data_IF_812847786817
#
_entry.id   IF_812847786817
#
_cell.length_a   1.000
_cell.length_b   1.000
_cell.length_c   1.000
_cell.angle_alpha   90.00
_cell.angle_beta   90.00
_cell.angle_gamma   90.00
#
_symmetry.space_group_name_H-M   'P 1'
#
loop_
_entity.id
_entity.type
_entity.pdbx_description
1 polymer ?
#
# COMPACT_ATOMS: atom_id res chain seq x y z
N UNK A 1 33.24 -18.36 4.06
CA UNK A 1 32.75 -17.23 2.69
C UNK A 1 32.31 -18.26 1.87
N UNK A 2 31.04 -18.38 1.61
CA UNK A 2 30.70 -19.14 0.55
C UNK A 2 30.70 -18.98 -0.97
N UNK A 3 31.09 -19.16 -1.63
CA UNK A 3 31.18 -18.96 -3.20
C UNK A 3 29.97 -18.07 -3.58
N UNK A 4 30.87 -17.32 -4.07
CA UNK A 4 29.01 -15.73 -4.49
C UNK A 4 28.64 -16.52 -5.87
N UNK A 5 27.72 -16.52 -6.09
CA UNK A 5 27.20 -16.84 -7.57
C UNK A 5 26.67 -18.13 -8.05
N UNK A 6 27.56 -18.86 -7.10
CA UNK A 6 27.87 -20.32 -7.84
C UNK A 6 26.05 -21.54 -7.05
N UNK A 7 25.34 -22.00 -8.21
CA UNK A 7 24.14 -22.26 -8.24
C UNK A 7 24.61 -23.76 -7.29
N UNK A 8 23.11 -23.98 -6.47
CA UNK A 8 23.33 -25.56 -5.53
C UNK A 8 22.20 -26.26 -6.03
N UNK A 9 22.51 -27.45 -6.30
CA UNK A 9 21.41 -28.60 -6.81
C UNK A 9 20.35 -28.68 -5.79
N UNK A 10 19.12 -28.92 -5.81
CA UNK A 10 17.73 -29.11 -4.83
C UNK A 10 17.98 -27.67 -4.15
N UNK A 11 18.64 -26.98 -4.11
CA UNK A 11 18.27 -25.28 -3.40
C UNK A 11 16.91 -24.70 -3.92
N UNK A 12 16.43 -24.49 -3.26
CA UNK A 12 15.00 -23.76 -2.93
C UNK A 12 15.13 -22.29 -3.77
N UNK A 13 16.41 -21.87 -3.26
CA UNK A 13 16.75 -20.55 -3.38
C UNK A 13 18.07 -20.58 -4.41
N UNK A 14 18.01 -21.23 -5.31
CA UNK A 14 19.06 -21.86 -6.38
C UNK A 14 20.43 -21.26 -5.66
N UNK A 15 20.92 -20.50 -4.76
CA UNK A 15 22.17 -20.57 -4.13
C UNK A 15 22.29 -21.22 -2.72
N UNK A 16 23.52 -20.78 -2.02
CA UNK A 16 23.09 -21.35 -0.65
C UNK A 16 23.07 -19.78 0.40
N UNK A 17 21.94 -19.81 0.31
CA UNK A 17 21.54 -18.56 1.24
C UNK A 17 22.36 -17.98 2.87
N UNK A 18 22.61 -16.91 2.62
CA UNK A 18 23.03 -16.32 3.69
C UNK A 18 22.04 -16.80 5.25
N UNK A 19 22.24 -17.07 6.07
CA UNK A 19 22.22 -18.00 7.33
C UNK A 19 21.82 -16.16 8.36
N UNK A 20 23.01 -15.43 8.42
CA UNK A 20 22.83 -13.93 9.21
C UNK A 20 22.21 -12.82 8.57
N UNK A 21 22.10 -12.52 7.12
CA UNK A 21 21.19 -11.57 6.51
C UNK A 21 19.86 -11.47 6.71
N UNK A 22 19.49 -12.75 6.79
CA UNK A 22 17.78 -12.53 7.13
C UNK A 22 17.24 -12.32 8.45
N UNK A 23 18.13 -12.78 9.23
CA UNK A 23 18.10 -12.55 10.68
C UNK A 23 18.05 -11.06 11.27
N UNK A 24 19.31 -10.55 10.53
CA UNK A 24 19.59 -8.91 10.54
C UNK A 24 18.30 -8.19 10.31
N UNK A 25 17.73 -8.79 9.34
CA UNK A 25 16.21 -8.00 8.42
C UNK A 25 15.08 -7.79 9.45
N UNK A 26 15.29 -9.37 9.98
CA UNK A 26 14.12 -9.80 10.44
C UNK A 26 13.51 -9.11 12.05
N UNK A 27 15.09 -8.72 12.82
CA UNK A 27 15.36 -7.42 14.00
C UNK A 27 14.70 -6.42 13.76
N UNK A 28 15.05 -5.83 12.86
CA UNK A 28 15.16 -4.53 11.86
C UNK A 28 13.89 -3.89 11.61
N UNK A 29 12.85 -5.34 10.84
CA UNK A 29 11.91 -5.14 10.52
C UNK A 29 11.11 -5.13 11.74
N UNK A 30 11.01 -6.04 13.06
CA UNK A 30 10.78 -6.15 14.52
C UNK A 30 10.95 -5.24 15.08
N UNK A 31 11.61 -4.55 15.59
CA UNK A 31 11.92 -2.91 16.22
C UNK A 31 11.35 -1.84 15.66
N UNK A 32 11.71 -2.21 13.99
CA UNK A 32 10.85 -0.80 13.60
C UNK A 32 9.21 -1.14 13.50
N UNK A 33 8.54 -2.37 13.74
CA UNK A 33 7.58 -2.91 13.75
C UNK A 33 6.61 -2.11 15.14
N UNK A 34 7.50 -2.46 16.33
CA UNK A 34 6.99 -2.71 17.74
C UNK A 34 6.93 -1.10 18.05
N UNK A 35 7.93 -0.13 17.54
CA UNK A 35 7.71 1.05 17.29
C UNK A 35 6.73 1.82 16.65
N UNK A 36 6.69 1.37 15.24
CA UNK A 36 5.31 2.31 14.86
C UNK A 36 3.87 1.44 15.36
N UNK A 37 3.80 0.48 15.98
CA UNK A 37 2.59 -0.30 16.66
C UNK A 37 2.68 0.92 17.98
N UNK A 38 3.83 1.37 18.47
CA UNK A 38 3.44 2.03 20.07
C UNK A 38 3.30 3.46 19.87
N UNK A 39 3.85 4.12 18.19
CA UNK A 39 3.69 5.34 17.70
C UNK A 39 1.69 5.34 17.10
N UNK A 40 1.48 4.17 16.41
CA UNK A 40 0.24 4.68 16.32
C UNK A 40 -0.89 3.87 17.16
N UNK A 41 -0.54 3.33 18.08
CA UNK A 41 -1.99 4.07 19.36
C UNK A 41 -1.43 4.72 19.89
N UNK A 42 -0.29 5.47 20.14
CA UNK A 42 0.06 6.94 20.85
C UNK A 42 -0.88 7.98 20.24
N UNK A 43 -0.99 8.13 18.88
CA UNK A 43 -1.55 9.05 18.55
C UNK A 43 -2.85 8.27 17.54
N UNK A 44 -3.20 7.40 18.29
CA UNK A 44 -4.84 7.06 17.44
C UNK A 44 -4.76 6.85 16.02
N UNK A 45 -3.62 6.63 15.47
CA UNK A 45 -4.05 6.78 14.27
C UNK A 45 -4.07 5.04 12.95
N UNK A 46 -4.17 4.14 14.39
CA UNK A 46 -4.53 2.78 13.59
C UNK A 46 -5.59 2.86 12.63
N UNK A 47 -6.43 3.85 12.38
CA UNK A 47 -7.22 3.64 10.76
C UNK A 47 -6.50 4.18 9.77
N UNK A 48 -5.72 5.47 10.03
CA UNK A 48 -4.77 5.95 8.93
C UNK A 48 -3.67 4.67 8.73
N UNK A 49 -2.79 4.23 9.13
CA UNK A 49 -1.70 3.70 9.22
C UNK A 49 -1.34 2.26 9.78
N UNK A 50 -2.66 1.59 10.38
CA UNK A 50 -2.34 0.52 10.54
C UNK A 50 -1.93 -0.82 9.89
N UNK A 51 -2.29 -0.46 8.27
CA UNK A 51 -1.67 -1.51 7.08
C UNK A 51 -0.17 -1.51 7.34
N UNK A 52 0.59 -0.45 7.80
CA UNK A 52 1.76 -0.68 7.82
C UNK A 52 2.42 -1.53 9.17
N UNK A 53 1.47 -1.04 10.22
CA UNK A 53 1.74 -2.33 11.06
C UNK A 53 1.50 -3.79 10.29
N UNK A 54 0.59 -3.81 9.91
CA UNK A 54 0.12 -5.54 9.21
C UNK A 54 1.86 -5.55 8.54
N UNK A 55 2.24 -5.02 7.66
CA UNK A 55 3.48 -5.25 6.56
C UNK A 55 4.58 -5.34 7.41
N UNK A 56 5.06 -4.06 8.44
CA UNK A 56 6.44 -4.88 9.60
C UNK A 56 5.50 -6.10 10.42
N UNK A 57 4.85 -6.20 10.67
CA UNK A 57 4.87 -8.32 11.24
C UNK A 57 5.12 -9.07 10.27
N UNK A 58 4.54 -8.71 9.18
CA UNK A 58 4.69 -9.69 7.95
C UNK A 58 5.90 -9.95 7.78
N UNK A 59 7.13 -8.61 7.42
CA UNK A 59 8.36 -8.94 7.23
C UNK A 59 9.09 -9.38 7.90
N UNK A 60 9.07 -8.94 9.14
CA UNK A 60 9.60 -9.74 10.24
C UNK A 60 9.31 -11.03 10.41
N UNK A 61 8.25 -11.81 10.10
CA UNK A 61 7.73 -12.73 10.41
C UNK A 61 8.72 -14.06 9.04
N UNK A 62 8.68 -13.12 7.57
CA UNK A 62 8.90 -13.23 6.19
C UNK A 62 10.35 -13.33 6.50
N UNK A 63 10.89 -12.84 7.01
CA UNK A 63 12.48 -12.54 6.77
C UNK A 63 13.10 -13.96 8.13
N UNK A 64 12.64 -14.06 9.37
CA UNK A 64 12.35 -14.69 10.42
C UNK A 64 12.40 -16.06 10.08
N UNK A 65 11.54 -16.34 9.00
CA UNK A 65 11.03 -18.27 8.12
C UNK A 65 12.35 -18.07 7.43
N UNK A 66 12.74 -17.02 6.59
CA UNK A 66 13.73 -16.75 5.61
C UNK A 66 14.96 -17.64 5.97
N UNK A 67 15.24 -17.01 7.60
CA UNK A 67 16.25 -17.74 8.01
C UNK A 67 16.58 -19.08 8.68
N UNK A 68 15.17 -19.37 9.07
CA UNK A 68 15.31 -21.01 9.04
C UNK A 68 14.87 -21.68 7.96
N UNK A 69 14.37 -21.06 6.86
CA UNK A 69 15.18 -21.79 5.83
C UNK A 69 16.29 -21.67 5.14
N UNK A 70 16.95 -20.67 5.41
CA UNK A 70 18.54 -20.78 5.24
C UNK A 70 19.46 -21.82 5.85
N UNK A 71 18.85 -22.58 6.51
CA UNK A 71 19.60 -23.64 7.60
C UNK A 71 18.93 -24.81 7.00
N UNK A 72 17.89 -24.96 6.38
CA UNK A 72 16.91 -25.91 5.95
C UNK A 72 16.39 -25.55 4.36
N UNK A 73 17.77 -25.34 3.48
CA UNK A 73 17.10 -24.42 1.99
C UNK A 73 17.25 -26.34 1.11
N UNK A 74 17.95 -26.95 1.36
CA UNK A 74 17.65 -28.13 0.06
C UNK A 74 16.51 -28.74 0.13
N UNK A 75 15.79 -29.19 -1.01
CA UNK A 75 14.46 -30.05 -1.05
C UNK A 75 14.65 -30.54 -2.52
N UNK A 76 14.40 -32.38 -2.16
CA UNK A 76 14.39 -33.38 -3.10
C UNK A 76 13.12 -33.95 -3.54
N UNK A 77 12.47 -33.46 -4.41
CA UNK A 77 11.01 -34.43 -4.67
C UNK A 77 11.27 -35.23 -4.69
N UNK A 78 10.17 -36.57 -3.57
CA UNK A 78 9.97 -37.32 -3.43
C UNK A 78 10.62 -37.62 -2.39
N UNK A 79 10.79 -37.10 -0.96
CA UNK A 79 11.03 -37.24 0.18
C UNK A 79 9.82 -36.70 0.98
N UNK A 80 9.65 -37.68 2.24
CA UNK A 80 8.12 -37.24 3.08
C UNK A 80 8.46 -35.33 3.38
N UNK A 81 9.42 -35.35 3.36
CA UNK A 81 9.60 -33.79 4.23
C UNK A 81 8.84 -32.97 2.74
N UNK A 82 8.13 -32.40 3.64
CA UNK A 82 7.48 -31.09 2.80
C UNK A 82 7.65 -29.50 3.19
N UNK A 83 8.67 -29.99 4.86
CA UNK A 83 8.59 -28.35 5.48
C UNK A 83 9.54 -27.38 4.78
N UNK A 84 10.80 -27.92 3.92
CA UNK A 84 11.58 -26.80 3.34
C UNK A 84 11.00 -25.70 2.10
N UNK A 85 10.55 -26.78 1.40
CA UNK A 85 9.47 -26.31 0.80
C UNK A 85 7.88 -25.20 1.05
N UNK A 86 7.47 -25.69 2.52
CA UNK A 86 6.60 -24.67 2.79
C UNK A 86 6.69 -23.24 3.55
N UNK A 87 8.17 -23.42 4.43
CA UNK A 87 8.87 -22.71 4.77
C UNK A 87 9.27 -21.24 3.60
N UNK A 88 9.83 -21.84 2.94
CA UNK A 88 10.29 -21.21 1.67
C UNK A 88 9.13 -20.72 0.92
N UNK A 89 7.91 -21.15 1.01
CA UNK A 89 6.56 -20.35 0.52
C UNK A 89 5.64 -19.35 1.06
N UNK A 90 5.90 -20.04 2.46
CA UNK A 90 5.36 -18.66 2.95
C UNK A 90 6.48 -17.62 3.55
N UNK A 91 7.38 -17.72 3.60
CA UNK A 91 8.61 -17.04 3.54
C UNK A 91 8.50 -15.61 2.44
N UNK A 92 8.42 -16.57 0.92
CA UNK A 92 7.76 -15.22 0.12
C UNK A 92 7.00 -14.68 -0.36
N UNK A 93 5.59 -15.58 -0.17
CA UNK A 93 4.32 -14.78 0.52
C UNK A 93 4.21 -13.60 1.51
N UNK A 94 5.08 -13.61 2.93
CA UNK A 94 5.11 -12.58 3.85
C UNK A 94 5.88 -11.20 3.16
N UNK A 95 6.83 -11.66 2.80
CA UNK A 95 8.14 -10.73 2.26
C UNK A 95 7.01 -10.04 1.12
N UNK A 96 6.61 -10.73 -0.23
CA UNK A 96 6.23 -10.11 -1.20
C UNK A 96 5.27 -9.65 -1.40
N UNK A 97 3.72 -9.77 -0.16
CA UNK A 97 2.22 -8.96 -0.47
C UNK A 97 2.94 -7.77 0.36
N UNK A 98 3.73 -7.35 1.42
CA UNK A 98 3.79 -6.63 1.74
C UNK A 98 4.16 -5.19 0.87
N UNK A 99 4.78 -5.36 -0.23
CA UNK A 99 5.38 -3.67 -0.91
C UNK A 99 4.15 -3.24 -1.41
N UNK A 100 3.09 -4.03 -2.28
CA UNK A 100 1.52 -3.69 -1.84
C UNK A 100 0.80 -3.34 -1.42
N UNK A 101 0.61 -3.83 0.03
CA UNK A 101 0.09 -3.24 0.92
C UNK A 101 0.84 -1.89 1.22
N UNK A 102 2.27 -1.65 1.43
CA UNK A 102 2.42 -0.33 1.65
C UNK A 102 2.16 0.99 0.77
N UNK A 103 1.96 0.42 -0.61
CA UNK A 103 1.29 1.23 -1.59
C UNK A 103 -0.18 1.41 -1.35
N UNK A 104 -1.08 0.56 -1.51
CA UNK A 104 -2.06 0.97 -0.75
C UNK A 104 -2.63 1.82 0.52
N UNK A 105 -1.31 1.67 1.61
CA UNK A 105 -1.04 2.38 2.79
C UNK A 105 -1.09 3.82 2.18
N UNK A 106 -0.27 4.21 1.27
CA UNK A 106 0.37 5.91 0.91
C UNK A 106 -1.02 6.27 0.26
N UNK A 107 -1.77 5.62 -0.80
CA UNK A 107 -2.78 5.72 -1.14
C UNK A 107 -3.79 5.81 -0.19
N UNK A 108 -4.09 5.42 1.18
CA UNK A 108 -5.00 5.72 1.91
C UNK A 108 -4.64 7.06 2.58
N UNK A 109 -3.33 7.39 2.84
CA UNK A 109 -2.79 9.04 3.04
C UNK A 109 -2.91 9.63 1.91
N UNK A 110 -3.00 9.73 1.15
CA UNK A 110 -3.51 10.63 0.24
C UNK A 110 -4.52 10.56 -0.08
N UNK A 111 -5.81 9.54 0.03
CA UNK A 111 -6.86 10.22 -0.02
C UNK A 111 -7.57 10.95 1.33
N UNK A 112 -6.45 10.79 2.41
CA UNK A 112 -6.79 11.34 3.63
C UNK A 112 -6.50 13.00 3.65
N UNK A 113 -5.58 13.06 2.71
CA UNK A 113 -4.57 14.50 2.41
C UNK A 113 -5.98 15.51 1.29
N UNK A 114 -6.02 14.80 0.69
CA UNK A 114 -7.31 15.50 -0.22
C UNK A 114 -8.67 15.63 0.66
N UNK A 115 -9.01 14.96 1.83
CA UNK A 115 -9.93 15.15 2.30
C UNK A 115 -9.45 16.51 3.62
N UNK A 116 -8.46 16.55 3.92
CA UNK A 116 -7.59 17.82 4.96
C UNK A 116 -7.63 18.86 3.94
N UNK A 117 -7.23 19.04 3.01
CA UNK A 117 -6.83 20.26 1.95
C UNK A 117 -8.26 19.54 0.32
N UNK A 118 -9.68 20.24 0.89
CA UNK A 118 -10.42 20.20 -0.15
C UNK A 118 -10.22 20.69 -1.83
N UNK A 119 -9.77 22.15 -1.23
CA UNK A 119 -9.70 23.07 -2.25
C UNK A 119 -8.15 23.08 -3.42
N UNK A 120 -7.13 22.31 -2.78
CA UNK A 120 -6.45 21.58 -3.86
C UNK A 120 -6.39 20.02 -4.37
N UNK A 121 -7.63 19.42 -3.82
CA UNK A 121 -7.79 17.92 -4.76
C UNK A 121 -8.10 17.82 -5.56
N UNK A 122 -7.32 17.06 -7.08
CA UNK A 122 -7.47 17.14 -7.77
C UNK A 122 -9.10 16.66 -8.41
N UNK A 123 -9.36 15.61 -7.45
CA UNK A 123 -10.49 14.79 -7.44
C UNK A 123 -10.77 13.83 -5.85
N UNK A 124 -12.03 14.19 -5.16
CA UNK A 124 -12.71 13.95 -4.45
C UNK A 124 -11.60 12.45 -3.72
N UNK A 125 -11.55 12.78 -2.32
CA UNK A 125 -11.18 12.04 -1.19
C UNK A 125 -11.32 10.55 -1.52
N UNK A 126 -12.76 10.17 -1.31
CA UNK A 126 -13.87 8.90 -1.50
C UNK A 126 -13.39 8.15 -2.08
N UNK A 127 -13.24 8.92 -3.54
CA UNK A 127 -12.56 8.08 -5.08
C UNK A 127 -11.45 6.97 -4.98
N UNK A 128 -10.44 8.19 -4.26
CA UNK A 128 -8.81 7.68 -4.31
C UNK A 128 -9.21 6.26 -3.64
N UNK A 129 -9.83 6.06 -2.78
CA UNK A 129 -9.32 4.58 -1.78
C UNK A 129 -10.07 3.76 -2.66
N UNK A 130 -11.86 3.71 -3.16
CA UNK A 130 -12.32 2.80 -4.12
C UNK A 130 -11.56 2.35 -5.29
N UNK A 131 -11.11 3.48 -6.05
CA UNK A 131 -10.23 3.46 -7.49
C UNK A 131 -8.74 2.78 -7.08
N UNK A 132 -8.33 3.12 -6.11
CA UNK A 132 -6.95 2.89 -6.27
C UNK A 132 -6.90 1.28 -5.57
N UNK A 133 -7.13 1.27 -4.21
CA UNK A 133 -8.12 -0.33 -3.71
C UNK A 133 -8.40 -1.06 -4.60
N UNK A 134 -9.64 -0.80 -5.59
CA UNK A 134 -10.06 -1.92 -6.74
C UNK A 134 -9.28 -2.11 -7.59
N UNK A 135 -8.26 -1.59 -8.10
CA UNK A 135 -7.34 -1.34 -8.84
C UNK A 135 -5.75 -2.59 -8.53
N UNK A 136 -5.71 -2.04 -7.19
CA UNK A 136 -4.46 -3.10 -6.53
C UNK A 136 -5.47 -4.10 -5.81
N UNK A 137 -6.42 -4.31 -5.94
CA UNK A 137 -7.15 -6.04 -5.73
C UNK A 137 -7.02 -6.40 -6.85
N UNK A 138 -7.66 -5.79 -8.26
CA UNK A 138 -6.77 -6.66 -9.79
C UNK A 138 -5.74 -6.99 -9.84
N UNK A 139 -4.53 -6.27 -9.63
CA UNK A 139 -3.06 -6.54 -10.16
C UNK A 139 -2.89 -7.73 -8.77
N UNK A 140 -2.64 -7.69 -7.80
CA UNK A 140 -3.03 -8.49 -6.68
C UNK A 140 -3.59 -9.58 -6.78
N UNK A 141 -4.68 -10.03 -7.53
CA UNK A 141 -5.30 -11.12 -8.06
C UNK A 141 -5.09 -11.56 -9.03
N UNK A 142 -4.13 -10.99 -10.26
CA UNK A 142 -3.37 -11.72 -11.39
C UNK A 142 -2.01 -11.91 -10.66
N UNK A 143 -1.13 -11.21 -9.65
CA UNK A 143 0.02 -12.16 -9.45
C UNK A 143 -0.16 -13.01 -8.51
N UNK A 144 -1.13 -13.46 -7.86
CA UNK A 144 -1.56 -14.49 -7.14
C UNK A 144 -1.77 -15.52 -8.15
N UNK A 145 -2.71 -15.18 -9.45
CA UNK A 145 -3.10 -16.41 -10.36
C UNK A 145 -1.93 -16.61 -11.28
N UNK A 146 -1.26 -15.76 -11.57
CA UNK A 146 0.27 -16.06 -12.63
C UNK A 146 1.32 -16.81 -11.72
N UNK A 147 1.41 -16.81 -9.99
CA UNK A 147 2.19 -17.10 -9.43
C UNK A 147 1.72 -18.83 -9.13
N UNK A 148 0.47 -18.69 -9.06
CA UNK A 148 -0.20 -20.38 -9.04
C UNK A 148 -0.32 -21.12 -9.95
N UNK A 149 -0.66 -20.68 -11.18
CA UNK A 149 0.18 -21.32 -12.74
C UNK A 149 1.14 -21.60 -13.15
N UNK A 150 2.26 -20.64 -12.91
CA UNK A 150 3.18 -20.67 -13.04
C UNK A 150 4.23 -21.88 -12.28
N UNK A 151 3.77 -21.44 -11.27
CA UNK A 151 4.45 -22.52 -10.41
C UNK A 151 3.76 -23.85 -10.04
N UNK A 152 2.80 -24.37 -10.69
CA UNK A 152 2.04 -25.43 -10.95
C UNK A 152 2.71 -26.61 -11.81
N UNK A 153 3.43 -27.68 -11.06
CA UNK A 153 4.25 -28.53 -11.90
C UNK A 153 3.30 -29.94 -12.83
N UNK A 154 2.01 -29.40 -11.97
CA UNK A 154 1.34 -30.54 -13.25
C UNK A 154 0.45 -30.05 -14.31
N UNK A 155 0.64 -28.64 -14.46
CA UNK A 155 0.40 -27.72 -15.13
C UNK A 155 0.77 -27.83 -16.60
N UNK A 156 -0.08 -27.79 -17.71
CA UNK A 156 0.05 -27.75 -19.14
C UNK A 156 1.48 -26.57 -19.25
N UNK A 157 2.28 -26.63 -20.22
CA UNK A 157 3.35 -25.60 -20.54
C UNK A 157 2.82 -24.53 -20.62
N UNK A 158 1.65 -24.18 -21.57
CA UNK A 158 0.79 -23.28 -22.12
C UNK A 158 0.11 -22.76 -20.91
N UNK A 159 -0.18 -23.57 -19.92
CA UNK A 159 -1.12 -23.02 -18.46
C UNK A 159 0.43 -22.56 -17.92
N UNK A 160 1.44 -22.49 -17.30
CA UNK A 160 2.74 -22.08 -16.90
C UNK A 160 2.78 -21.30 -17.81
N UNK A 161 3.04 -20.85 -19.05
CA UNK A 161 3.73 -19.44 -19.65
C UNK A 161 2.53 -18.62 -19.93
N UNK A 162 1.34 -18.64 -19.73
CA UNK A 162 0.04 -17.90 -19.12
C UNK A 162 0.41 -17.01 -18.18
N UNK A 163 0.80 -17.93 -16.83
CA UNK A 163 0.96 -18.05 -15.73
C UNK A 163 2.10 -16.62 -15.42
N UNK A 164 3.45 -16.78 -16.22
CA UNK A 164 3.97 -16.12 -16.41
C UNK A 164 3.60 -14.70 -16.54
N UNK A 165 3.13 -14.48 -17.91
CA UNK A 165 2.31 -13.27 -18.65
C UNK A 165 1.34 -12.49 -17.86
N UNK A 166 0.75 -13.67 -16.85
CA UNK A 166 0.17 -12.57 -15.86
C UNK A 166 0.78 -11.78 -14.66
N UNK A 167 1.75 -12.75 -14.46
CA UNK A 167 2.60 -12.23 -13.56
C UNK A 167 3.12 -10.78 -14.06
N UNK A 168 4.10 -10.89 -15.22
CA UNK A 168 4.54 -9.93 -16.11
C UNK A 168 3.44 -8.33 -15.81
N UNK A 169 2.19 -9.28 -16.23
CA UNK A 169 1.14 -7.99 -16.97
C UNK A 169 0.66 -7.25 -15.34
N UNK A 170 0.75 -7.86 -14.31
CA UNK A 170 0.36 -7.22 -12.69
C UNK A 170 1.31 -6.33 -12.78
N UNK A 171 2.72 -6.77 -12.65
CA UNK A 171 3.61 -6.06 -12.51
C UNK A 171 3.83 -4.44 -13.31
N UNK A 172 2.95 -4.56 -14.43
CA UNK A 172 3.13 -3.74 -15.53
C UNK A 172 1.81 -2.65 -14.98
N UNK A 173 1.02 -3.33 -14.89
CA UNK A 173 -0.14 -2.66 -14.42
C UNK A 173 0.21 -1.89 -13.11
N UNK A 174 1.16 -2.43 -12.28
CA UNK A 174 1.57 -1.96 -10.82
C UNK A 174 2.15 -0.13 -11.46
N UNK A 175 2.67 -0.47 -12.23
CA UNK A 175 3.64 0.37 -12.51
C UNK A 175 3.36 1.68 -13.15
N UNK A 176 1.72 1.09 -14.01
CA UNK A 176 0.98 2.63 -14.26
C UNK A 176 0.36 2.66 -13.02
N UNK A 177 -0.44 2.12 -12.31
CA UNK A 177 -0.82 2.81 -11.03
C UNK A 177 0.02 3.67 -9.85
N UNK A 178 1.40 3.59 -9.93
CA UNK A 178 2.21 4.55 -9.05
C UNK A 178 2.16 5.14 -9.83
N UNK A 179 2.75 5.35 -11.17
CA UNK A 179 2.65 6.83 -12.57
C UNK A 179 1.58 7.58 -12.07
N UNK A 180 0.20 7.39 -12.15
CA UNK A 180 -1.04 7.88 -12.10
C UNK A 180 -0.97 8.61 -10.52
N UNK A 181 -0.76 7.74 -9.50
CA UNK A 181 -0.59 8.43 -8.23
C UNK A 181 0.96 9.58 -8.28
N UNK A 182 2.32 9.40 -8.98
CA UNK A 182 2.85 10.82 -9.48
C UNK A 182 2.27 11.49 -10.02
N UNK A 183 1.34 11.85 -10.79
CA UNK A 183 0.42 12.70 -11.57
C UNK A 183 -0.42 13.57 -10.65
N UNK A 184 -0.93 12.54 -9.62
CA UNK A 184 -2.38 12.82 -9.39
C UNK A 184 -1.91 13.97 -8.08
N UNK A 185 -0.68 13.73 -7.16
CA UNK A 185 0.30 13.78 -6.44
C UNK A 185 0.73 15.11 -6.71
N UNK A 186 1.37 15.23 -8.00
CA UNK A 186 1.58 16.83 -8.48
C UNK A 186 0.78 17.52 -8.60
N UNK A 187 -0.28 17.11 -9.15
CA UNK A 187 -1.58 18.06 -9.12
C UNK A 187 -2.20 18.62 -8.08
N UNK A 188 -1.66 17.96 -7.10
CA UNK A 188 -2.05 18.16 -5.84
C UNK A 188 -1.09 19.33 -4.89
N UNK A 189 -0.08 19.02 -5.15
CA UNK A 189 1.20 19.70 -4.89
C UNK A 189 1.06 21.08 -5.80
N UNK A 190 0.96 21.13 -7.06
CA UNK A 190 1.03 22.42 -8.00
C UNK A 190 -0.93 23.59 -7.39
N UNK A 191 -1.81 22.78 -7.15
CA UNK A 191 -2.84 23.66 -6.09
C UNK A 191 -2.88 23.94 -5.05
N UNK A 192 -2.03 22.84 -4.06
CA UNK A 192 -1.45 23.41 -2.66
C UNK A 192 -0.54 24.78 -2.79
N UNK A 193 0.62 24.66 -3.50
CA UNK A 193 1.18 25.90 -3.74
C UNK A 193 0.51 27.15 -4.19
N UNK A 194 -0.18 27.09 -5.14
CA UNK A 194 -1.93 28.20 -5.37
C UNK A 194 -2.05 28.64 -4.21
N UNK A 195 -2.93 27.81 -3.48
CA UNK A 195 -3.48 28.19 -2.23
C UNK A 195 -2.65 28.42 -1.11
N UNK A 196 -1.76 28.36 -1.04
CA UNK A 196 -0.87 28.53 -0.23
C UNK A 196 -0.06 30.36 -0.47
N UNK A 197 -0.19 30.76 -1.50
CA UNK A 197 0.56 31.39 -2.46
C UNK A 197 -0.75 32.72 -2.08
N UNK A 198 -2.07 31.84 -2.18
CA UNK A 198 -3.25 33.41 -2.23
C UNK A 198 -3.88 33.61 -0.57
N UNK A 199 -3.72 32.57 0.21
CA UNK A 199 -3.54 32.78 1.49
C UNK A 199 -2.48 33.68 1.84
N UNK A 200 -0.96 33.53 1.41
CA UNK A 200 0.01 34.52 1.87
C UNK A 200 -0.30 36.34 1.34
N UNK A 201 -1.56 36.39 0.25
CA UNK A 201 -1.59 37.33 -0.54
C UNK A 201 -2.65 38.47 0.57
N UNK A 202 -3.87 37.18 1.42
CA UNK A 202 -5.20 37.84 2.15
C UNK A 202 -4.58 38.35 3.26
N UNK A 203 -2.94 38.59 3.64
CA UNK A 203 -2.41 39.15 5.16
C UNK A 203 -2.15 40.34 5.43
N UNK A 204 -3.04 41.09 4.22
CA UNK A 204 -2.91 42.28 4.76
C UNK A 204 -2.96 43.04 5.96
N UNK A 205 -3.73 42.02 6.88
CA UNK A 205 -4.47 42.13 8.04
C UNK A 205 -4.49 41.81 9.33
N UNK A 206 -3.05 41.95 9.68
CA UNK A 206 -2.73 41.60 11.33
C UNK A 206 -2.90 39.88 11.73
N UNK A 207 -3.55 39.18 11.54
CA UNK A 207 -4.51 37.87 12.25
C UNK A 207 -3.51 36.79 11.71
N UNK A 208 -2.43 36.27 12.56
CA UNK A 208 -1.67 34.99 12.53
C UNK A 208 -2.16 33.96 12.77
N UNK A 209 -2.98 33.67 11.52
CA UNK A 209 -3.88 32.23 12.17
C UNK A 209 -3.37 31.05 11.32
N UNK A 210 -3.47 30.13 11.72
CA UNK A 210 -2.91 28.57 11.74
C UNK A 210 -2.93 28.00 10.29
N UNK A 211 -1.30 28.74 9.59
CA UNK A 211 -0.70 28.01 8.57
C UNK A 211 -0.16 26.85 9.22
N UNK A 212 -0.04 26.47 10.08
CA UNK A 212 0.45 25.00 10.20
C UNK A 212 0.26 23.85 9.38
N UNK A 213 -1.56 23.89 9.21
CA UNK A 213 -1.92 22.97 8.48
C UNK A 213 -1.67 22.29 6.83
N UNK A 214 -1.26 23.53 5.93
CA UNK A 214 -0.89 23.78 5.03
C UNK A 214 0.57 23.18 5.03
N UNK A 215 1.58 23.65 5.97
CA UNK A 215 2.99 23.00 5.92
C UNK A 215 3.01 21.87 6.33
N UNK A 216 2.11 20.84 7.38
CA UNK A 216 1.76 19.68 7.57
C UNK A 216 1.43 18.77 5.94
N UNK A 217 0.52 19.27 5.61
CA UNK A 217 0.31 18.58 4.08
C UNK A 217 1.26 18.52 3.09
N UNK A 218 2.12 19.83 3.05
CA UNK A 218 3.74 19.10 2.45
C UNK A 218 4.20 18.87 2.87
N UNK A 219 4.67 18.17 3.98
CA UNK A 219 5.63 17.53 4.75
C UNK A 219 5.24 15.87 4.23
N UNK A 220 4.28 15.59 4.57
CA UNK A 220 3.01 14.65 4.24
C UNK A 220 3.71 14.22 2.86
N UNK A 221 3.32 15.06 1.89
CA UNK A 221 3.37 14.97 0.43
C UNK A 221 4.99 14.52 -0.08
N UNK A 222 5.69 15.00 0.80
CA UNK A 222 7.08 14.93 0.17
C UNK A 222 7.57 13.59 0.91
N UNK A 223 7.28 12.88 2.04
CA UNK A 223 7.63 11.48 2.50
C UNK A 223 6.81 10.86 1.38
N UNK A 224 5.79 10.96 1.31
CA UNK A 224 4.83 10.33 0.46
C UNK A 224 5.68 9.85 -1.13
N UNK A 225 6.13 11.23 -1.64
CA UNK A 225 6.80 11.03 -2.68
C UNK A 225 8.18 10.33 -2.95
N UNK A 226 8.56 10.25 -1.10
CA UNK A 226 9.98 9.12 -1.31
C UNK A 226 9.78 8.14 -0.88
N UNK A 227 8.47 7.66 -0.07
CA UNK A 227 7.87 6.17 -0.01
C UNK A 227 7.42 5.73 -1.28
N UNK A 228 6.79 6.56 -2.39
CA UNK A 228 6.77 5.47 -3.40
C UNK A 228 7.46 5.66 -4.62
N UNK A 229 8.69 6.22 -4.40
CA UNK A 229 10.17 6.06 -5.13
C UNK A 229 10.57 4.60 -4.79
N UNK A 230 10.50 4.48 -3.06
CA UNK A 230 11.64 3.34 -2.64
C UNK A 230 10.54 1.76 -3.08
N UNK A 231 8.84 2.11 -3.56
CA UNK A 231 8.23 1.16 -3.98
C UNK A 231 8.12 1.39 -5.40
N UNK A 232 8.27 2.29 -6.22
CA UNK A 232 8.95 1.83 -7.22
C UNK A 232 10.27 1.59 -7.90
N UNK A 233 11.59 1.83 -7.04
CA UNK A 233 12.42 0.98 -7.63
C UNK A 233 12.33 -0.33 -7.25
N UNK A 234 11.54 -0.44 -6.67
CA UNK A 234 11.55 -2.44 -6.10
C UNK A 234 10.27 -2.67 -7.08
N UNK A 235 9.56 -2.35 -7.79
CA UNK A 235 8.42 -2.49 -9.09
C UNK A 235 8.80 -2.79 -9.84
N UNK A 236 10.10 -1.83 -10.28
CA UNK A 236 11.25 -2.12 -11.52
C UNK A 236 11.88 -2.95 -11.14
N UNK A 237 12.83 -3.66 -10.58
CA UNK A 237 13.47 -4.47 -10.18
C UNK A 237 12.33 -5.95 -10.15
N UNK A 238 11.23 -5.82 -10.06
CA UNK A 238 10.19 -6.71 -10.07
C UNK A 238 9.98 -7.33 -11.56
N UNK A 239 10.06 -6.45 -12.22
CA UNK A 239 9.80 -6.37 -13.48
C UNK A 239 10.89 -7.05 -14.21
N UNK A 240 12.10 -6.64 -13.97
CA UNK A 240 13.39 -6.70 -14.89
C UNK A 240 13.53 -8.24 -14.11
N UNK A 241 13.14 -8.87 -13.29
CA UNK A 241 13.07 -10.69 -12.71
C UNK A 241 11.86 -11.34 -13.29
N UNK A 242 10.70 -10.75 -13.59
CA UNK A 242 9.92 -11.38 -14.17
C UNK A 242 9.80 -10.90 -16.12
N UNK A 243 10.88 -10.48 -16.75
CA UNK A 243 10.75 -10.31 -17.88
C UNK A 243 11.25 -11.60 -18.58
N UNK A 244 10.25 -12.16 -19.99
CA UNK A 244 10.35 -13.30 -20.83
C UNK A 244 12.17 -12.94 -21.77
N UNK A 245 12.84 -12.99 -20.90
CA UNK A 245 14.17 -12.94 -21.90
C UNK A 245 15.47 -13.47 -21.88
N UNK A 246 15.60 -14.05 -20.41
CA UNK A 246 16.09 -14.61 -19.47
C UNK A 246 15.67 -16.35 -19.25
N UNK A 247 16.15 -17.44 -19.75
CA UNK A 247 15.40 -19.00 -19.50
C UNK A 247 14.81 -19.67 -18.51
N UNK A 248 14.05 -18.78 -17.96
CA UNK A 248 13.68 -18.33 -16.14
C UNK A 248 12.04 -19.21 -16.06
N UNK A 249 12.00 -19.24 -16.55
CA UNK A 249 10.03 -19.72 -16.26
C UNK A 249 10.41 -21.18 -15.53
N UNK A 250 11.04 -22.21 -16.32
CA UNK A 250 11.84 -23.46 -15.06
C UNK A 250 13.22 -23.35 -14.39
N UNK A 251 12.59 -22.90 -12.64
CA UNK A 251 13.79 -23.76 -11.96
C UNK A 251 13.91 -24.82 -11.76
N UNK A 252 14.52 -25.22 -12.86
CA UNK A 252 14.52 -26.53 -12.66
C UNK A 252 15.96 -26.88 -11.84
N UNK A 253 16.00 -27.45 -10.20
CA UNK A 253 16.42 -27.37 -9.56
C UNK A 253 17.53 -28.45 -8.95
N UNK A 254 17.36 -29.06 -10.20
CA UNK A 254 18.00 -30.58 -10.98
C UNK A 254 18.92 -30.51 -11.86
N UNK A 255 18.97 -29.83 -12.75
CA UNK A 255 19.81 -28.94 -13.65
C UNK A 255 20.48 -27.87 -14.07
N UNK A 256 21.67 -28.39 -12.99
CA UNK A 256 22.93 -27.53 -13.17
C UNK A 256 23.13 -26.31 -13.79
N UNK A 257 23.26 -26.47 -14.90
CA UNK A 257 24.01 -25.90 -16.35
C UNK A 257 22.14 -25.19 -16.90
N UNK A 258 20.54 -25.46 -16.59
CA UNK A 258 19.88 -24.43 -16.64
C UNK A 258 19.64 -23.36 -15.13
N UNK A 259 20.23 -23.99 -14.09
CA UNK A 259 20.86 -22.86 -12.77
C UNK A 259 21.94 -21.80 -13.26
N UNK A 260 22.75 -22.34 -13.75
CA UNK A 260 23.85 -21.70 -14.38
C UNK A 260 23.24 -20.24 -15.39
N UNK A 261 22.18 -21.24 -16.05
CA UNK A 261 21.92 -20.03 -17.10
C UNK A 261 21.08 -18.96 -17.08
N UNK A 262 20.76 -18.99 -15.71
CA UNK A 262 19.88 -17.87 -14.43
C UNK A 262 20.55 -16.55 -15.04
N UNK A 263 19.70 -15.45 -14.47
CA UNK A 263 20.06 -14.39 -14.45
C UNK A 263 20.73 -14.12 -13.53
N UNK A 264 21.37 -13.05 -13.00
CA UNK A 264 22.39 -12.85 -12.05
C UNK A 264 21.69 -12.35 -10.91
N UNK A 265 20.39 -11.68 -11.37
CA UNK A 265 19.58 -11.25 -10.25
C UNK A 265 18.93 -12.62 -9.89
N UNK A 266 18.70 -13.74 -9.97
CA UNK A 266 18.62 -14.84 -9.17
C UNK A 266 19.37 -15.42 -8.47
N UNK A 267 20.53 -15.48 -9.23
CA UNK A 267 21.70 -16.12 -8.59
C UNK A 267 22.47 -15.64 -7.20
N UNK A 268 22.39 -14.16 -7.51
CA UNK A 268 22.95 -13.54 -6.20
C UNK A 268 21.84 -12.93 -5.71
N UNK A 269 22.13 -13.56 -3.78
CA UNK A 269 21.08 -13.12 -2.68
C UNK A 269 21.30 -11.03 -2.74
N UNK A 270 22.10 -10.78 -2.84
CA UNK A 270 22.27 -9.42 -2.78
C UNK A 270 21.60 -8.68 -3.35
N UNK A 271 21.08 -8.97 -4.74
CA UNK A 271 20.18 -8.23 -5.13
C UNK A 271 18.74 -7.85 -4.13
N UNK A 272 18.56 -9.57 -4.29
CA UNK A 272 16.91 -9.68 -3.32
C UNK A 272 17.21 -8.73 -1.79
N UNK A 273 18.71 -9.02 -1.22
CA UNK A 273 18.54 -8.08 0.16
C UNK A 273 18.00 -6.71 -0.32
N UNK A 274 18.97 -6.00 -1.11
CA UNK A 274 19.25 -4.93 -1.50
C UNK A 274 17.61 -4.50 -1.69
N UNK A 275 17.19 -4.77 -2.89
CA UNK A 275 16.07 -4.17 -3.72
C UNK A 275 14.23 -4.35 -2.94
N UNK A 276 14.79 -5.85 -2.36
CA UNK A 276 13.14 -5.78 -1.78
C UNK A 276 13.29 -5.92 0.02
N UNK A 277 14.40 -6.03 0.51
CA UNK A 277 14.80 -5.67 1.72
C UNK A 277 15.46 -4.34 2.65
N UNK A 278 16.18 -3.75 1.75
CA UNK A 278 16.62 -2.78 2.00
C UNK A 278 15.94 -1.52 1.70
N UNK A 279 15.28 -1.63 0.18
CA UNK A 279 14.45 -0.61 0.24
C UNK A 279 12.72 -0.50 0.83
N UNK A 280 12.31 -1.21 1.28
CA UNK A 280 11.10 -1.90 2.17
C UNK A 280 11.22 -1.14 3.42
N UNK A 281 12.54 -1.72 4.06
CA UNK A 281 13.08 -1.03 5.46
C UNK A 281 13.08 -0.20 5.56
N UNK A 282 13.77 0.90 4.93
CA UNK A 282 14.26 2.39 4.64
C UNK A 282 12.40 3.24 4.68
N UNK A 283 11.44 2.45 3.35
CA UNK A 283 10.30 3.06 3.69
C UNK A 283 9.60 2.32 5.14
N UNK A 284 9.78 1.90 6.09
CA UNK A 284 9.24 1.54 7.37
C UNK A 284 9.98 2.37 8.01
N UNK A 285 11.08 2.60 7.80
CA UNK A 285 11.62 3.53 8.75
C UNK A 285 11.83 5.14 8.43
N UNK A 286 11.32 5.77 7.58
CA UNK A 286 10.83 6.66 6.77
C UNK A 286 9.59 6.80 7.58
N UNK A 287 8.49 6.04 7.91
CA UNK A 287 7.16 6.00 7.98
C UNK A 287 7.56 6.39 9.82
N UNK A 288 8.08 5.27 10.33
CA UNK A 288 8.46 5.74 11.51
C UNK A 288 9.33 7.30 12.18
N UNK A 289 9.82 7.88 11.04
CA UNK A 289 10.13 9.13 11.50
C UNK A 289 9.26 10.17 11.50
N UNK A 290 8.75 10.02 9.97
CA UNK A 290 7.64 11.40 9.78
C UNK A 290 5.71 10.04 9.92
N UNK A 291 5.58 9.88 10.92
CA UNK A 291 4.33 9.62 11.09
C UNK A 291 3.41 10.39 11.00
N UNK A 292 2.62 10.13 10.07
CA UNK A 292 1.45 10.79 9.70
C UNK A 292 0.54 11.46 10.39
N UNK A 293 0.39 10.71 11.98
CA UNK A 293 -0.60 10.82 13.00
C UNK A 293 -0.05 12.25 13.99
N UNK A 294 0.92 12.10 14.01
CA UNK A 294 1.91 13.75 14.31
C UNK A 294 1.60 15.00 13.87
N UNK A 295 1.46 14.56 11.88
CA UNK A 295 1.05 16.11 11.08
C UNK A 295 -0.67 16.06 10.54
N UNK A 296 -1.26 15.13 10.71
CA UNK A 296 -2.53 15.10 10.53
C UNK A 296 -3.54 15.28 11.36
N UNK A 297 -4.25 16.01 11.93
CA UNK A 297 -5.41 16.24 12.82
C UNK A 297 -6.28 14.85 12.84
N UNK A 298 -6.02 14.63 14.41
CA UNK A 298 -7.02 13.28 14.91
C UNK A 298 -8.41 12.92 14.09
N UNK A 299 -8.71 13.88 14.42
CA UNK A 299 -10.59 13.63 14.07
C UNK A 299 -10.62 13.75 12.35
N UNK A 300 -10.90 12.61 11.59
CA UNK A 300 -11.44 13.03 10.07
C UNK A 300 -12.30 14.05 10.01
N UNK A 301 -12.90 14.66 10.82
CA UNK A 301 -13.92 15.77 9.99
C UNK A 301 -13.28 17.26 9.85
N UNK A 302 -12.01 17.39 10.20
CA UNK A 302 -11.40 18.58 10.18
C UNK A 302 -10.88 18.94 9.00
N UNK A 303 -11.12 19.44 8.06
CA UNK A 303 -10.90 20.15 6.91
C UNK A 303 -10.43 21.81 7.15
N UNK A 304 -9.28 21.84 6.15
CA UNK A 304 -8.38 23.27 5.83
C UNK A 304 -9.47 24.33 4.86
N UNK A 305 -10.38 25.29 5.39
CA UNK A 305 -10.61 26.31 4.42
C UNK A 305 -10.00 26.82 3.97
N UNK A 306 -10.57 27.44 2.54
CA UNK A 306 -9.68 28.59 1.89
C UNK A 306 -8.82 29.57 2.42
N UNK A 307 -9.50 30.11 3.44
CA UNK A 307 -8.89 31.09 4.63
C UNK A 307 -7.81 30.23 5.02
N UNK A 308 -7.43 29.13 5.63
CA UNK A 308 -6.23 28.72 5.75
C UNK A 308 -6.96 28.09 7.41
N UNK A 309 -8.19 28.44 7.95
CA UNK A 309 -8.58 28.08 9.34
C UNK A 309 -8.98 26.67 9.01
N UNK A 310 -8.65 25.76 10.05
CA UNK A 310 -9.33 24.30 10.70
C UNK A 310 -10.96 24.46 10.71
N UNK A 311 -11.25 23.95 10.04
CA UNK A 311 -13.04 23.67 10.27
C UNK A 311 -13.05 22.49 10.06
N UNK A 312 -14.47 22.55 11.47
CA UNK A 312 -15.18 21.03 11.42
C UNK A 312 -15.97 20.74 10.73
N UNK A 313 -16.22 19.83 9.58
CA UNK A 313 -17.38 19.21 8.94
C UNK A 313 -18.22 18.94 10.01
N UNK A 314 -19.91 19.44 9.44
CA UNK A 314 -21.11 19.03 9.97
C UNK A 314 -20.90 17.57 10.02
N UNK A 315 -21.47 17.21 11.56
CA UNK A 315 -22.05 15.95 11.55
C UNK A 315 -22.90 15.51 10.11
N UNK A 316 -22.75 14.54 9.06
CA UNK A 316 -23.32 13.84 7.96
C UNK A 316 -23.72 13.06 8.95
N UNK A 317 -24.66 12.71 9.58
CA UNK A 317 -25.53 11.80 10.03
C UNK A 317 -24.38 10.06 10.09
N UNK A 318 -24.40 9.70 11.31
CA UNK A 318 -23.42 8.32 12.12
C UNK A 318 -24.09 7.48 10.92
N UNK A 319 -22.78 6.74 10.48
CA UNK A 319 -23.15 5.44 9.66
C UNK A 319 -23.93 4.05 10.37
N UNK A 320 -24.84 4.24 10.43
CA UNK A 320 -25.27 2.93 11.21
C UNK A 320 -25.35 1.82 10.85
N UNK A 321 -23.94 1.46 9.67
CA UNK A 321 -23.89 0.50 9.10
C UNK A 321 -23.56 -0.56 10.32
N UNK A 322 -23.68 -2.08 10.24
CA UNK A 322 -23.24 -3.13 11.63
C UNK A 322 -21.48 -3.02 11.11
N UNK A 323 -21.31 -3.73 12.32
CA UNK A 323 -19.66 -3.65 11.82
C UNK A 323 -19.04 -4.87 11.15
N UNK A 324 -19.39 -5.40 10.60
CA UNK A 324 -19.08 -6.45 9.34
C UNK A 324 -19.72 -6.02 8.23
N UNK A 325 -20.59 -5.34 8.13
CA UNK A 325 -20.55 -4.64 6.77
C UNK A 325 -19.23 -3.56 6.62
N UNK A 326 -19.26 -2.94 7.79
CA UNK A 326 -17.80 -1.96 7.55
C UNK A 326 -16.18 -2.45 7.47
N UNK A 327 -16.35 -3.78 8.13
CA UNK A 327 -14.71 -4.33 7.91
C UNK A 327 -15.25 -4.89 6.23
N UNK A 328 -16.66 -5.46 5.84
CA UNK A 328 -16.47 -5.65 4.36
C UNK A 328 -16.59 -4.57 3.29
N UNK A 329 -17.04 -3.57 3.69
CA UNK A 329 -17.05 -1.94 3.19
C UNK A 329 -15.64 -1.90 2.79
N UNK A 330 -14.58 -2.17 3.82
CA UNK A 330 -13.19 -0.97 3.90
C UNK A 330 -12.45 -2.43 2.82
N UNK A 331 -12.64 -3.65 3.05
CA UNK A 331 -12.16 -5.17 2.39
C UNK A 331 -12.46 -4.81 0.82
N UNK A 332 -13.51 -4.51 0.10
CA UNK A 332 -13.93 -4.91 -0.92
C UNK A 332 -13.95 -2.84 -0.96
N UNK A 333 -12.97 -2.05 -0.79
CA UNK A 333 -12.79 -1.24 -1.51
C UNK A 333 -13.92 -0.26 -1.71
N UNK A 334 -15.08 -0.34 -1.12
CA UNK A 334 -16.67 0.19 -0.46
C UNK A 334 -17.68 0.44 -2.38
N UNK A 335 -16.82 -0.77 -3.16
CA UNK A 335 -17.05 -0.71 -5.00
C UNK A 335 -18.53 -1.85 -4.67
N UNK A 336 -19.37 -2.38 -3.63
CA UNK A 336 -20.27 -3.15 -3.92
C UNK A 336 -21.76 -2.13 -3.22
N UNK A 337 -21.55 -1.41 -2.09
CA UNK A 337 -22.56 -0.73 -1.92
C UNK A 337 -22.67 0.78 -1.87
N UNK A 338 -22.55 1.27 -3.15
CA UNK A 338 -23.05 3.05 -3.11
C UNK A 338 -24.18 3.26 -3.49
N UNK A 339 -24.90 2.39 -4.38
CA UNK A 339 -26.34 2.04 -4.55
C UNK A 339 -27.39 2.46 -3.66
N UNK A 340 -27.73 2.10 -2.67
CA UNK A 340 -28.60 1.65 -1.67
C UNK A 340 -28.44 3.30 -1.03
N UNK A 341 -27.79 3.62 -0.45
CA UNK A 341 -27.18 4.82 0.40
C UNK A 341 -27.77 5.95 -0.77
N UNK A 342 -27.79 5.89 -2.46
CA UNK A 342 -28.21 7.23 -3.13
C UNK A 342 -29.82 7.02 -3.22
N UNK A 343 -30.16 6.23 -2.75
CA UNK A 343 -31.82 6.12 -2.90
C UNK A 343 -32.59 6.76 -1.87
N UNK A 344 -31.83 5.95 -0.24
CA UNK A 344 -32.43 7.25 0.63
C UNK A 344 -32.00 8.22 1.13
N UNK A 345 -30.96 8.55 1.02
CA UNK A 345 -30.33 9.92 0.97
C UNK A 345 -31.20 11.18 0.19
N UNK A 346 -31.43 10.93 -1.01
CA UNK A 346 -32.85 11.51 -1.80
C UNK A 346 -34.06 11.91 -1.13
N UNK A 347 -34.90 10.73 -0.68
CA UNK A 347 -36.19 10.92 0.11
C UNK A 347 -36.34 11.37 1.15
N UNK A 348 -34.90 11.36 2.10
CA UNK A 348 -35.10 12.11 3.56
C UNK A 348 -35.03 13.49 3.84
N UNK A 349 -34.13 13.75 2.47
CA UNK A 349 -34.02 15.18 1.88
C UNK A 349 -34.83 15.94 1.25
N UNK A 350 -35.87 15.40 0.46
CA UNK A 350 -37.05 15.81 0.25
C UNK A 350 -38.25 16.03 1.19
N UNK A 351 -38.11 14.95 2.34
CA UNK A 351 -38.82 15.44 3.47
C UNK A 351 -38.98 16.13 3.97
N UNK A 352 -37.49 16.28 4.13
CA UNK A 352 -37.03 17.52 5.32
C UNK A 352 -37.26 18.75 4.97
N UNK A 353 -37.20 19.06 3.10
CA UNK A 353 -37.53 20.35 2.71
C UNK A 353 -38.79 20.46 2.54
N UNK A 354 -39.77 19.34 2.23
CA UNK A 354 -41.45 19.48 2.80
C UNK A 354 -41.69 19.71 3.87
N UNK A 355 -41.34 19.58 5.08
CA UNK A 355 -41.85 20.03 6.22
C UNK A 355 -41.23 21.56 7.01
N UNK A 356 -39.79 21.69 6.35
CA UNK A 356 -39.55 23.24 6.58
C UNK A 356 -40.17 24.16 5.74
N UNK A 357 -40.42 23.86 4.46
CA UNK A 357 -41.47 25.05 3.78
C UNK A 357 -42.98 24.90 4.37
N UNK A 358 -43.78 23.64 4.65
CA UNK A 358 -44.81 24.05 5.19
C UNK A 358 -44.70 24.60 6.79
N UNK A 359 -43.26 24.53 7.41
CA UNK A 359 -43.78 25.05 8.83
C UNK A 359 -43.22 26.84 8.81
N UNK A 360 -42.63 26.88 7.21
CA UNK A 360 -42.44 28.13 7.15
C UNK A 360 -44.02 29.34 6.36
N UNK A 361 -44.71 28.33 5.84
CA UNK A 361 -46.17 28.89 5.06
C UNK A 361 -47.28 29.08 6.73
N UNK A 362 -46.89 28.14 7.84
CA UNK A 362 -47.64 28.37 8.69
C UNK A 362 -47.45 29.32 9.35
N UNK A 363 -45.96 29.84 9.54
CA UNK A 363 -45.68 31.17 10.25
C UNK A 363 -46.37 32.50 9.17
N UNK A 364 -46.34 32.23 8.31
CA UNK A 364 -46.57 33.93 7.53
C UNK A 364 -47.68 33.88 7.83
N UNK A 365 -48.95 32.43 7.72
CA UNK A 365 -50.27 32.90 8.55
C UNK A 365 -50.57 33.02 9.61
N UNK A 366 -49.63 33.01 10.13
CA UNK A 366 -50.25 33.73 12.21
C UNK A 366 -49.27 35.10 11.90
N UNK A 367 -49.34 35.60 11.04
CA UNK A 367 -48.58 37.25 11.12
C UNK A 367 -49.39 38.29 10.10
N UNK A 368 -50.42 37.43 9.39
CA UNK A 368 -51.63 38.47 8.92
C UNK A 368 -53.26 38.48 10.19
#
# INVERSE_FOLDING_TARGET
MSSWGQPVLYSLYVYKPSNMAPAIFAVLYGISTVAHIWQCHRYKAFRLVGLQCVCGVLFTVGYALREYGAFNYLYRKGTDDRSPLLVYIFSQVFIYVCPPLLELANYHVLGRIFHFVPSAAPIPAPFILRIFGGLMAVVEALNALGAALSSNPTSTSASQALGAHLAVAAVCMQLGIIAIFFVLAGMFQHRLSSVRAAAARSRTGGIQEDNGGLREAQVILVVMYASMLLILARTVYRLVEHLPGSDHTRRDITNLAALQALSPLLRYEIFFLVFDGALMLANSILWNVWHPGRLLPRDPRVYLAQDGSRVLREVVVADGRAWWEKVLHVVTFGMFFGAAASSKRKRSGESCADEMEMAMVARQSESL
#
